data_IF_932114057971
#
_entry.id   IF_932114057971
#
_cell.length_a   1.000
_cell.length_b   1.000
_cell.length_c   1.000
_cell.angle_alpha   90.00
_cell.angle_beta   90.00
_cell.angle_gamma   90.00
#
_symmetry.space_group_name_H-M   'P 1'
#
loop_
_entity.id
_entity.type
_entity.pdbx_description
1 polymer ?
#
# COMPACT_ATOMS: atom_id res chain seq x y z
N UNK A 1 15.41 40.24 -8.65
CA UNK A 1 14.35 40.52 -9.76
C UNK A 1 13.79 39.13 -9.53
N UNK A 2 13.04 38.26 -9.55
CA UNK A 2 12.46 37.20 -10.24
C UNK A 2 12.50 36.11 -9.41
N UNK A 3 11.77 35.55 -7.59
CA UNK A 3 11.67 33.98 -7.86
C UNK A 3 11.22 32.89 -8.75
N UNK A 4 11.40 31.95 -8.46
CA UNK A 4 10.56 30.39 -8.89
C UNK A 4 11.26 29.08 -8.61
N UNK A 5 10.49 28.70 -7.07
CA UNK A 5 10.13 27.38 -7.06
C UNK A 5 11.18 26.47 -6.46
N UNK A 6 11.02 26.71 -5.23
CA UNK A 6 11.61 25.25 -4.31
C UNK A 6 10.89 24.21 -5.42
N UNK A 7 11.24 23.18 -5.66
CA UNK A 7 10.97 21.71 -6.29
C UNK A 7 11.11 21.36 -4.35
N UNK A 8 9.43 20.79 -4.29
CA UNK A 8 9.81 19.99 -2.87
C UNK A 8 10.57 18.82 -3.00
N UNK A 9 11.96 18.43 -2.07
CA UNK A 9 12.14 16.92 -2.03
C UNK A 9 11.12 16.22 -2.21
N UNK A 10 11.21 15.27 -3.08
CA UNK A 10 9.72 14.13 -3.05
C UNK A 10 10.67 13.01 -2.12
N UNK A 11 11.69 12.84 -1.36
CA UNK A 11 11.86 12.26 -0.32
C UNK A 11 11.74 12.49 1.15
N UNK A 12 10.97 13.60 1.46
CA UNK A 12 10.70 13.29 2.92
C UNK A 12 9.21 13.59 3.21
N UNK A 13 8.55 13.20 2.89
CA UNK A 13 7.42 12.51 3.39
C UNK A 13 7.46 11.66 4.75
N UNK A 14 7.32 12.23 5.75
CA UNK A 14 7.94 11.67 7.50
C UNK A 14 6.30 10.38 7.02
N UNK A 15 7.06 9.25 7.23
CA UNK A 15 6.60 7.98 7.53
C UNK A 15 6.20 8.09 8.84
N UNK A 16 5.03 8.57 9.52
CA UNK A 16 4.43 8.38 10.60
C UNK A 16 4.06 7.09 10.57
N UNK A 17 4.56 6.25 11.87
CA UNK A 17 3.84 5.11 12.08
C UNK A 17 2.23 4.92 11.92
N UNK A 18 1.96 5.10 10.96
CA UNK A 18 0.53 5.06 10.81
C UNK A 18 -0.51 3.86 11.65
N UNK A 19 -0.79 3.53 12.86
CA UNK A 19 -1.62 2.88 13.38
C UNK A 19 -2.26 1.91 12.30
N UNK A 20 -2.85 0.62 11.87
CA UNK A 20 -3.47 -0.06 11.63
C UNK A 20 -4.77 0.24 11.60
N UNK A 21 -5.15 0.92 12.56
CA UNK A 21 -6.47 1.38 12.66
C UNK A 21 -6.72 2.50 11.92
N UNK A 22 -5.54 3.59 12.00
CA UNK A 22 -5.50 4.93 10.77
C UNK A 22 -5.27 4.97 9.23
N UNK A 23 -4.42 3.77 9.17
CA UNK A 23 -4.27 3.25 8.22
C UNK A 23 -5.55 2.92 7.00
N UNK A 24 -6.70 1.56 8.05
CA UNK A 24 -7.76 1.46 7.57
C UNK A 24 -8.50 2.32 7.24
N UNK A 25 -8.79 3.39 8.24
CA UNK A 25 -9.44 4.55 7.95
C UNK A 25 -8.99 5.49 6.73
N UNK A 26 -8.07 6.00 6.38
CA UNK A 26 -7.40 5.94 5.00
C UNK A 26 -7.75 5.40 4.04
N UNK A 27 -7.69 3.91 3.71
CA UNK A 27 -8.13 3.50 2.87
C UNK A 27 -9.32 3.22 2.44
N UNK A 28 -10.10 3.67 3.64
CA UNK A 28 -11.44 3.50 3.40
C UNK A 28 -11.87 4.46 2.54
N UNK A 29 -10.96 5.92 2.70
CA UNK A 29 -11.72 7.30 2.00
C UNK A 29 -10.97 7.32 0.81
N UNK A 30 -10.39 6.47 0.21
CA UNK A 30 -9.62 6.53 -0.67
C UNK A 30 -8.64 7.19 -0.48
N UNK A 31 -7.54 7.36 0.34
CA UNK A 31 -6.61 8.22 0.60
C UNK A 31 -5.32 7.38 -0.40
N UNK A 32 -4.79 7.98 -1.31
CA UNK A 32 -3.64 7.41 -2.02
C UNK A 32 -2.64 7.26 -1.73
N UNK A 33 -2.08 8.18 -0.46
CA UNK A 33 -0.70 7.95 0.29
C UNK A 33 -1.21 7.40 1.07
N UNK A 34 -2.26 6.29 1.58
CA UNK A 34 -1.83 5.55 2.73
C UNK A 34 -2.30 4.12 1.73
N UNK A 35 -2.62 3.98 0.55
CA UNK A 35 -2.43 2.81 -0.36
C UNK A 35 -1.31 2.69 -0.73
N UNK A 36 -0.29 3.87 -1.33
CA UNK A 36 1.15 3.66 -1.46
C UNK A 36 2.13 3.20 -0.23
N UNK A 37 1.79 3.28 1.20
CA UNK A 37 1.91 2.51 2.22
C UNK A 37 1.81 1.35 2.48
N UNK A 38 0.52 1.14 2.23
CA UNK A 38 0.31 -0.27 2.55
C UNK A 38 0.90 -1.23 1.11
N UNK A 39 0.98 -1.02 -0.26
CA UNK A 39 1.96 -1.35 -1.65
C UNK A 39 3.44 -1.57 -1.25
N UNK A 40 3.83 -0.07 -0.40
CA UNK A 40 5.31 -0.31 -0.26
C UNK A 40 5.97 -1.22 1.13
N UNK A 41 5.42 -1.68 2.05
CA UNK A 41 5.04 -2.50 2.83
C UNK A 41 4.67 -4.33 2.93
N UNK A 42 4.20 -4.02 1.85
CA UNK A 42 3.67 -5.57 1.39
C UNK A 42 4.37 -6.28 0.13
N UNK A 43 4.19 -5.04 -0.99
CA UNK A 43 5.27 -5.75 -2.18
C UNK A 43 5.82 -7.11 -2.38
N UNK A 44 7.08 -6.62 -1.37
CA UNK A 44 7.96 -7.73 -1.54
C UNK A 44 7.64 -9.05 -1.28
N UNK A 45 6.75 -9.06 0.13
CA UNK A 45 6.22 -9.88 0.29
C UNK A 45 5.33 -11.28 -0.39
N UNK A 46 4.18 -10.24 -1.01
CA UNK A 46 3.05 -10.52 -1.70
C UNK A 46 3.90 -11.03 -3.27
N UNK A 47 4.79 -10.43 -3.34
CA UNK A 47 6.06 -10.70 -4.97
C UNK A 47 6.60 -12.19 -4.38
N UNK A 48 7.53 -12.36 -3.53
CA UNK A 48 8.09 -13.36 -3.31
C UNK A 48 7.13 -14.64 -2.56
N UNK A 49 6.11 -14.20 -2.33
CA UNK A 49 5.58 -15.78 -2.01
C UNK A 49 4.43 -15.79 -3.19
N UNK A 50 3.99 -15.39 -4.38
CA UNK A 50 3.18 -15.55 -5.66
C UNK A 50 4.84 -16.75 -7.10
N UNK A 51 5.68 -15.52 -6.74
CA UNK A 51 6.74 -16.13 -7.17
C UNK A 51 7.36 -17.61 -6.56
N UNK A 52 7.39 -17.74 -5.42
CA UNK A 52 7.97 -19.21 -4.89
C UNK A 52 6.81 -20.17 -5.71
N UNK A 53 5.76 -19.51 -5.41
CA UNK A 53 4.46 -20.56 -5.72
C UNK A 53 4.34 -20.88 -7.40
N UNK A 54 4.70 -19.60 -8.41
CA UNK A 54 4.79 -19.86 -9.90
C UNK A 54 5.91 -20.18 -10.46
N UNK A 55 6.42 -19.91 -9.79
CA UNK A 55 8.67 -19.72 -10.78
C UNK A 55 8.39 -18.73 -11.75
N UNK A 56 7.33 -18.01 -11.48
CA UNK A 56 7.16 -16.81 -12.84
C UNK A 56 7.00 -15.60 -12.74
N UNK A 57 7.50 -14.93 -13.11
CA UNK A 57 7.78 -13.13 -12.65
C UNK A 57 6.69 -12.29 -13.03
N UNK A 58 6.04 -12.57 -13.94
CA UNK A 58 4.80 -12.02 -15.07
C UNK A 58 3.81 -12.46 -13.89
N UNK A 59 3.50 -13.73 -13.81
CA UNK A 59 2.54 -14.12 -13.09
C UNK A 59 2.55 -13.29 -11.81
N UNK A 60 3.65 -13.51 -11.25
CA UNK A 60 3.85 -13.04 -9.35
C UNK A 60 3.48 -11.16 -9.47
N UNK A 61 4.02 -10.74 -11.01
CA UNK A 61 3.74 -9.40 -10.72
C UNK A 61 1.85 -9.03 -10.88
N UNK A 62 1.37 -9.86 -11.74
CA UNK A 62 0.17 -9.75 -11.83
C UNK A 62 -0.70 -9.97 -10.56
N UNK A 63 -0.48 -11.18 -9.93
CA UNK A 63 -0.85 -11.33 -8.57
C UNK A 63 -0.72 -10.46 -7.56
N UNK A 64 0.34 -9.72 -7.39
CA UNK A 64 0.54 -8.16 -6.76
C UNK A 64 -0.64 -7.28 -6.63
N UNK A 65 -0.39 -6.96 -8.17
CA UNK A 65 -1.21 -5.96 -8.67
C UNK A 65 -3.10 -6.66 -8.09
N UNK A 66 -3.73 -7.43 -8.47
CA UNK A 66 -4.63 -8.31 -8.50
C UNK A 66 -5.13 -7.99 -6.48
N UNK A 67 -3.86 -8.47 -5.71
CA UNK A 67 -4.28 -8.42 -4.11
C UNK A 67 -4.79 -7.02 -3.47
N UNK A 68 -3.40 -5.81 -4.94
CA UNK A 68 -3.62 -4.63 -4.15
C UNK A 68 -4.70 -3.88 -4.63
N UNK A 69 -4.96 -4.09 -5.34
CA UNK A 69 -6.78 -3.98 -6.05
C UNK A 69 -8.14 -4.17 -5.17
N UNK A 70 -7.66 -5.67 -4.92
CA UNK A 70 -8.74 -6.57 -3.84
C UNK A 70 -8.77 -5.76 -2.37
N UNK A 71 -7.45 -5.50 -1.90
CA UNK A 71 -7.43 -4.99 -0.60
C UNK A 71 -8.49 -3.56 -0.08
N UNK A 72 -7.74 -2.88 -1.70
CA UNK A 72 -8.70 -1.38 -1.72
C UNK A 72 -10.02 -1.70 -1.95
N UNK A 73 -10.77 -2.16 -2.73
CA UNK A 73 -12.08 -2.78 -3.14
C UNK A 73 -12.85 -3.33 -1.67
N UNK A 74 -12.02 -3.94 -1.01
CA UNK A 74 -12.84 -5.15 0.12
C UNK A 74 -12.70 -4.45 1.21
N UNK A 75 -11.52 -3.49 1.54
CA UNK A 75 -11.22 -2.68 2.94
C UNK A 75 -12.40 -2.61 3.77
N UNK A 76 -13.78 -2.08 3.13
CA UNK A 76 -15.28 -1.63 4.28
C UNK A 76 -15.23 -2.97 4.69
N UNK A 77 -14.82 -4.42 4.32
CA UNK A 77 -15.22 -5.88 5.37
C UNK A 77 -14.52 -5.96 5.97
N UNK A 78 -13.33 -5.30 6.35
CA UNK A 78 -12.44 -4.92 7.49
C UNK A 78 -13.61 -4.93 8.60
N UNK A 79 -13.98 -5.63 9.59
CA UNK A 79 -14.48 -5.48 10.60
C UNK A 79 -13.43 -4.90 11.99
N UNK A 80 -12.57 -5.62 12.21
CA UNK A 80 -11.52 -5.08 12.65
C UNK A 80 -10.10 -4.51 12.51
N UNK A 81 -9.91 -3.06 12.20
CA UNK A 81 -9.17 -2.56 11.53
C UNK A 81 -7.71 -3.04 12.32
N UNK A 82 -7.53 -3.65 13.53
CA UNK A 82 -6.01 -4.21 14.28
C UNK A 82 -5.87 -5.24 13.62
N UNK A 83 -6.13 -5.93 12.62
CA UNK A 83 -6.30 -7.36 12.36
C UNK A 83 -5.78 -6.63 10.70
N UNK A 84 -5.33 -5.84 10.28
CA UNK A 84 -5.16 -5.40 8.98
C UNK A 84 -3.92 -6.41 7.91
N UNK A 85 -3.16 -6.81 8.98
CA UNK A 85 -1.81 -7.72 8.77
C UNK A 85 -1.86 -8.79 8.53
N UNK A 86 -3.17 -9.66 9.16
CA UNK A 86 -3.48 -10.56 8.85
C UNK A 86 -5.40 -11.31 8.26
N UNK A 87 -5.78 -10.36 7.96
CA UNK A 87 -7.15 -10.22 7.45
C UNK A 87 -6.50 -10.17 5.66
#
# INVERSE_FOLDING_TARGET
>A
MKTFLLKPNRTNMQHEPSTSIELVQRLRSGDAGAYQIIVNQWHQRVFNFALRYSNDQHFASEVVQKTFIQVFEKIDQLKDPTKLRSW
#
